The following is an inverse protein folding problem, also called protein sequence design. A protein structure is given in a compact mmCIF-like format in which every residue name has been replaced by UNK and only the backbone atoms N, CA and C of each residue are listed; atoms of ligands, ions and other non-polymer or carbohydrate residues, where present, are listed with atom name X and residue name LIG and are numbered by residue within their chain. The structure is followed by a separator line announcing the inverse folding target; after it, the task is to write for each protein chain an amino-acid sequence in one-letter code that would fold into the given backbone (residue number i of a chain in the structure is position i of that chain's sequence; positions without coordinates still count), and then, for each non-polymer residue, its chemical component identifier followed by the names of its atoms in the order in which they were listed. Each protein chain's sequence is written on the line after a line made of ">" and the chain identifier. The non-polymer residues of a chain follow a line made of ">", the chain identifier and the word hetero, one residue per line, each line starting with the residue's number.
data_IF_393325012658
#
_entry.id   IF_393325012658
#
_cell.length_a   1.000
_cell.length_b   1.000
_cell.length_c   1.000
_cell.angle_alpha   90.00
_cell.angle_beta   90.00
_cell.angle_gamma   90.00
#
_symmetry.space_group_name_H-M   'P 1'
#
loop_
_entity.id
_entity.type
_entity.pdbx_description
1 polymer ?
#
# COMPACT_ATOMS: atom_id res chain seq x y z
N UNK A 1 24.22 -22.28 -23.51
CA UNK A 1 23.34 -22.52 -22.37
C UNK A 1 23.34 -20.96 -21.94
N UNK A 2 22.66 -20.24 -21.70
CA UNK A 2 22.55 -18.74 -21.10
C UNK A 2 22.83 -18.84 -19.41
N UNK A 3 23.22 -18.42 -19.02
CA UNK A 3 24.02 -17.84 -17.76
C UNK A 3 22.53 -17.77 -16.87
N UNK A 4 22.37 -17.74 -15.52
CA UNK A 4 21.77 -18.37 -14.45
C UNK A 4 21.30 -17.21 -14.04
N UNK A 5 20.14 -16.35 -14.03
CA UNK A 5 19.48 -15.01 -13.59
C UNK A 5 19.61 -14.72 -12.16
N UNK A 6 20.12 -13.86 -11.76
CA UNK A 6 20.67 -13.59 -10.39
C UNK A 6 19.05 -12.77 -9.73
N UNK A 7 18.80 -13.30 -8.75
CA UNK A 7 17.63 -12.90 -8.05
C UNK A 7 18.00 -11.73 -7.37
N UNK A 8 18.78 -11.43 -6.96
CA UNK A 8 19.37 -10.09 -6.33
C UNK A 8 19.76 -9.17 -7.08
N UNK A 9 19.35 -9.07 -8.54
CA UNK A 9 19.70 -7.84 -9.07
C UNK A 9 18.21 -7.63 -9.72
N UNK A 10 17.59 -6.96 -9.18
CA UNK A 10 16.71 -6.64 -9.21
C UNK A 10 16.10 -4.80 -9.27
N UNK A 11 15.05 -4.15 -10.46
CA UNK A 11 15.05 -2.91 -10.17
C UNK A 11 13.55 -2.91 -11.07
N UNK A 12 12.63 -1.97 -9.41
CA UNK A 12 11.50 -1.81 -10.04
C UNK A 12 11.48 -0.14 -10.74
N UNK A 13 10.50 -0.34 -11.30
CA UNK A 13 10.18 1.57 -11.52
C UNK A 13 8.59 1.57 -11.85
N UNK A 14 8.07 2.54 -11.47
CA UNK A 14 6.21 2.65 -11.60
C UNK A 14 6.44 3.64 -12.19
N UNK A 15 5.23 4.29 -12.56
CA UNK A 15 4.60 5.26 -13.27
C UNK A 15 3.04 5.16 -13.31
N UNK A 16 2.28 6.30 -13.00
CA UNK A 16 0.84 6.88 -13.04
C UNK A 16 0.39 6.71 -14.95
N UNK A 17 -0.10 6.08 -14.79
CA UNK A 17 -1.00 6.25 -16.10
C UNK A 17 -1.76 7.15 -16.53
N UNK A 18 -1.49 7.80 -18.14
CA UNK A 18 -2.28 8.64 -18.56
C UNK A 18 -3.69 8.36 -18.66
N UNK A 19 -3.68 7.07 -19.35
CA UNK A 19 -4.78 6.53 -19.30
C UNK A 19 -5.10 5.17 -18.55
N UNK A 20 -6.44 5.02 -17.62
CA UNK A 20 -6.12 3.77 -16.82
C UNK A 20 -6.61 2.45 -17.80
N UNK A 21 -5.52 1.29 -17.52
CA UNK A 21 -5.34 0.24 -17.98
C UNK A 21 -4.73 0.10 -19.28
N UNK A 22 -3.92 1.38 -19.61
CA UNK A 22 -2.46 1.45 -20.91
C UNK A 22 -1.58 1.37 -20.55
N UNK A 23 -0.55 0.73 -20.44
CA UNK A 23 0.67 0.40 -19.75
C UNK A 23 1.55 1.83 -20.36
N UNK A 24 2.34 2.33 -19.41
CA UNK A 24 2.87 3.34 -20.18
C UNK A 24 4.67 2.36 -20.61
N UNK A 25 4.94 3.73 -21.58
CA UNK A 25 6.49 3.27 -22.31
C UNK A 25 7.41 3.47 -21.75
N UNK A 26 7.52 4.90 -21.04
CA UNK A 26 8.50 5.38 -21.02
C UNK A 26 8.65 6.62 -19.64
N UNK A 27 9.54 7.24 -19.01
CA UNK A 27 9.52 8.22 -18.03
C UNK A 27 8.68 7.17 -16.78
N UNK A 28 9.18 6.36 -16.50
CA UNK A 28 8.70 5.34 -15.42
C UNK A 28 10.05 5.73 -13.80
N UNK A 29 9.52 5.92 -12.42
CA UNK A 29 10.37 6.20 -11.58
C UNK A 29 10.84 5.11 -10.93
N UNK A 30 12.20 5.10 -10.48
CA UNK A 30 13.28 4.37 -9.81
C UNK A 30 12.34 4.04 -8.59
N UNK A 31 12.05 3.02 -7.85
CA UNK A 31 11.61 2.84 -6.24
C UNK A 31 12.15 2.41 -5.89
N UNK A 32 12.71 2.24 -4.59
CA UNK A 32 13.89 1.33 -3.59
C UNK A 32 12.38 0.28 -3.08
N UNK A 33 12.59 -0.70 -3.76
CA UNK A 33 11.61 -1.50 -3.26
C UNK A 33 12.50 -2.74 -2.29
N UNK A 34 11.73 -3.30 -0.70
CA UNK A 34 12.49 -4.69 -0.44
C UNK A 34 11.16 -6.13 -0.67
N UNK A 35 12.11 -6.90 -0.80
CA UNK A 35 11.21 -8.30 -1.10
C UNK A 35 10.36 -8.25 -2.06
N UNK A 36 10.54 -7.78 -3.52
CA UNK A 36 9.89 -7.32 -4.55
C UNK A 36 9.70 -8.62 -5.11
N UNK A 37 8.47 -9.29 -5.52
CA UNK A 37 7.51 -10.43 -5.77
C UNK A 37 6.32 -10.37 -6.82
N UNK A 38 6.28 -10.89 -7.94
CA UNK A 38 5.82 -10.15 -8.98
C UNK A 38 5.19 -11.99 -9.62
N UNK A 39 3.97 -12.28 -9.82
CA UNK A 39 3.05 -13.62 -9.15
C UNK A 39 1.89 -13.27 -10.88
N UNK A 40 2.45 -13.96 -11.97
CA UNK A 40 1.27 -14.01 -13.18
C UNK A 40 0.17 -14.35 -12.24
N UNK A 41 -1.26 -13.72 -12.98
CA UNK A 41 -2.35 -15.69 -12.89
C UNK A 41 -2.93 -15.78 -14.12
N UNK A 42 -2.97 -16.96 -14.47
CA UNK A 42 -3.22 -17.06 -16.06
C UNK A 42 -4.42 -18.54 -15.65
N UNK A 43 -5.26 -18.49 -15.84
CA UNK A 43 -6.44 -19.74 -15.40
C UNK A 43 -5.97 -20.67 -16.33
N UNK A 44 -6.43 -21.39 -16.04
CA UNK A 44 -6.20 -22.77 -17.32
C UNK A 44 -7.65 -23.83 -17.68
N UNK A 45 -8.51 -23.51 -18.85
CA UNK A 45 -9.45 -24.32 -18.88
C UNK A 45 -9.03 -25.54 -19.40
N UNK A 46 -9.83 -26.09 -18.96
CA UNK A 46 -9.43 -27.82 -19.63
C UNK A 46 -10.79 -28.05 -21.03
N UNK A 47 -10.77 -27.91 -21.70
CA UNK A 47 -11.42 -28.77 -22.94
C UNK A 47 -11.90 -30.33 -23.16
N UNK A 48 -12.60 -30.80 -22.03
CA UNK A 48 -12.78 -31.95 -22.09
C UNK A 48 -13.75 -32.46 -23.09
N UNK A 49 -13.91 -32.34 -23.77
CA UNK A 49 -15.33 -32.90 -25.05
C UNK A 49 -15.33 -34.32 -25.19
N UNK A 50 -15.92 -35.35 -25.72
CA UNK A 50 -16.52 -36.56 -25.80
C UNK A 50 -15.99 -36.98 -26.76
N UNK A 51 -14.74 -37.71 -26.81
CA UNK A 51 -13.93 -38.41 -27.91
C UNK A 51 -13.55 -39.96 -27.78
N UNK A 52 -12.88 -40.35 -29.02
CA UNK A 52 -12.51 -41.58 -28.99
C UNK A 52 -11.21 -42.05 -28.25
N UNK A 53 -10.84 -40.80 -27.50
CA UNK A 53 -9.61 -41.57 -26.68
C UNK A 53 -9.96 -40.88 -25.61
N UNK A 54 -9.31 -41.61 -24.43
CA UNK A 54 -9.15 -40.81 -22.71
C UNK A 54 -8.40 -40.15 -22.46
N UNK A 55 -8.61 -39.09 -22.04
CA UNK A 55 -7.67 -37.68 -21.39
C UNK A 55 -8.23 -36.70 -22.40
N UNK A 56 -7.10 -35.80 -22.20
CA UNK A 56 -7.36 -34.31 -23.03
C UNK A 56 -7.25 -34.37 -24.34
N UNK A 57 -8.47 -34.32 -25.27
CA UNK A 57 -8.43 -34.41 -26.30
C UNK A 57 -8.22 -33.25 -27.23
N UNK A 58 -7.92 -32.09 -26.62
CA UNK A 58 -8.04 -31.13 -27.10
C UNK A 58 -7.21 -29.67 -26.38
N UNK A 59 -6.85 -28.82 -26.96
CA UNK A 59 -5.60 -27.80 -26.34
C UNK A 59 -6.87 -26.69 -25.77
N UNK A 60 -6.36 -26.88 -24.29
CA UNK A 60 -6.89 -25.88 -23.28
C UNK A 60 -7.15 -24.79 -23.46
N UNK A 61 -7.35 -23.81 -22.70
CA UNK A 61 -7.75 -22.29 -23.29
C UNK A 61 -6.85 -21.48 -22.18
N UNK A 62 -6.03 -20.77 -21.99
CA UNK A 62 -5.49 -19.49 -20.93
C UNK A 62 -6.34 -18.51 -20.66
N UNK A 63 -7.17 -18.30 -19.66
CA UNK A 63 -8.09 -17.50 -19.44
C UNK A 63 -7.32 -15.84 -19.57
N UNK A 64 -7.87 -14.78 -18.70
CA UNK A 64 -7.18 -13.63 -18.49
C UNK A 64 -5.73 -13.89 -17.97
N UNK A 65 -5.17 -12.77 -18.61
CA UNK A 65 -3.87 -12.78 -17.49
C UNK A 65 -3.58 -11.23 -16.78
N UNK A 66 -4.14 -11.87 -15.40
CA UNK A 66 -3.60 -10.75 -14.51
C UNK A 66 -2.52 -11.52 -13.72
N UNK A 67 -2.11 -10.79 -12.73
CA UNK A 67 -0.74 -10.63 -12.28
C UNK A 67 -0.96 -9.52 -11.22
N UNK A 68 -0.39 -10.19 -10.04
CA UNK A 68 0.18 -9.57 -8.62
C UNK A 68 1.75 -8.98 -7.90
N UNK A 69 1.44 -7.79 -7.94
CA UNK A 69 2.90 -8.03 -6.94
C UNK A 69 2.88 -7.04 -5.88
N UNK A 70 3.72 -7.90 -4.87
CA UNK A 70 3.70 -7.46 -3.71
C UNK A 70 5.19 -6.59 -3.53
N UNK A 71 5.10 -5.67 -2.22
CA UNK A 71 6.61 -5.23 -2.13
C UNK A 71 6.90 -4.37 -0.85
N UNK A 72 7.90 -3.79 -0.04
CA UNK A 72 7.67 -3.57 1.03
C UNK A 72 8.50 -1.89 0.82
N UNK A 73 8.24 -0.78 1.04
CA UNK A 73 8.74 0.07 0.58
C UNK A 73 8.95 1.27 1.65
N UNK A 74 10.26 1.82 2.35
CA UNK A 74 10.38 2.19 3.63
C UNK A 74 9.45 4.00 3.16
N UNK A 75 8.80 4.49 4.49
CA UNK A 75 8.00 5.89 3.99
C UNK A 75 8.98 6.73 4.48
N UNK A 76 9.04 7.54 3.21
CA UNK A 76 10.28 8.22 3.66
C UNK A 76 9.64 9.71 2.61
N UNK A 77 10.48 10.72 2.90
CA UNK A 77 10.49 11.88 1.92
C UNK A 77 11.33 12.06 1.11
N UNK A 78 11.91 13.52 0.49
CA UNK A 78 12.68 13.36 -0.36
C UNK A 78 13.83 14.05 0.35
N UNK A 79 13.65 14.55 1.39
CA UNK A 79 14.48 15.40 2.06
C UNK A 79 14.60 17.18 1.97
N UNK A 80 13.62 17.24 1.09
CA UNK A 80 13.71 18.40 0.76
C UNK A 80 11.77 18.99 1.03
N UNK A 81 10.48 18.67 0.38
CA UNK A 81 9.53 19.47 0.41
C UNK A 81 8.44 18.74 0.32
N UNK A 82 8.63 17.28 -0.67
CA UNK A 82 7.76 16.17 -1.15
C UNK A 82 8.23 14.98 -0.43
N UNK A 83 6.77 14.00 -0.64
CA UNK A 83 7.10 12.24 -0.72
C UNK A 83 8.05 11.80 -1.85
N UNK A 84 9.04 10.97 -1.17
CA UNK A 84 9.54 10.57 -2.33
C UNK A 84 8.30 10.35 -3.49
N UNK A 85 9.31 10.59 -4.50
CA UNK A 85 7.96 10.35 -6.16
C UNK A 85 7.72 9.24 -6.22
N UNK A 86 8.85 7.66 -6.52
CA UNK A 86 8.43 6.64 -6.41
C UNK A 86 7.23 6.30 -5.56
N UNK A 87 7.21 6.39 -4.01
CA UNK A 87 6.10 6.24 -3.05
C UNK A 87 5.48 6.99 -3.52
N UNK A 88 5.23 8.13 -3.76
CA UNK A 88 4.01 9.03 -4.34
C UNK A 88 3.21 8.32 -4.87
N UNK A 89 3.62 7.95 -6.23
CA UNK A 89 3.18 6.80 -7.48
C UNK A 89 2.61 5.88 -6.84
N UNK A 90 3.35 5.02 -6.09
CA UNK A 90 2.65 3.90 -5.39
C UNK A 90 1.20 4.32 -4.25
N UNK A 91 1.34 5.23 -3.75
CA UNK A 91 0.33 5.98 -2.94
C UNK A 91 -0.72 5.88 -3.37
N UNK A 92 -0.60 7.00 -4.67
CA UNK A 92 -2.00 6.63 -5.33
C UNK A 92 -2.27 5.95 -6.03
N UNK A 93 -1.87 4.82 -6.08
CA UNK A 93 -2.30 3.66 -6.65
C UNK A 93 -3.08 3.09 -5.58
N UNK A 94 -2.99 2.80 -4.45
CA UNK A 94 -3.94 2.31 -3.61
C UNK A 94 -4.51 3.63 -3.17
N UNK A 95 -5.17 4.32 -3.62
CA UNK A 95 -6.53 5.28 -3.61
C UNK A 95 -6.27 6.34 -3.11
N UNK A 96 -5.11 6.89 -2.72
CA UNK A 96 -4.86 8.11 -1.84
C UNK A 96 -3.95 9.53 -2.73
N UNK A 97 -5.35 10.31 -2.68
CA UNK A 97 -5.65 11.55 -3.73
C UNK A 97 -4.31 12.55 -3.21
N UNK A 98 -3.58 12.63 -3.60
CA UNK A 98 -2.30 13.58 -3.14
C UNK A 98 -3.16 14.80 -3.94
N UNK A 99 -2.55 15.77 -2.72
CA UNK A 99 -3.40 17.47 -2.41
C UNK A 99 -2.03 18.02 -1.85
N UNK A 100 -1.27 18.85 -2.65
CA UNK A 100 0.10 19.60 -2.11
C UNK A 100 0.81 18.63 -0.92
N UNK A 101 1.30 17.29 -1.51
CA UNK A 101 1.79 16.55 -0.23
C UNK A 101 1.29 15.82 0.75
N UNK A 102 0.00 16.29 0.70
CA UNK A 102 -1.34 15.73 2.09
C UNK A 102 -1.95 14.19 0.92
N UNK A 103 -1.88 13.30 0.96
CA UNK A 103 -2.25 12.12 0.56
C UNK A 103 -3.48 11.18 1.51
N UNK A 104 -4.80 11.93 1.05
CA UNK A 104 -6.62 11.54 1.65
C UNK A 104 -6.73 10.46 0.42
N UNK A 105 -7.79 9.70 1.63
CA UNK A 105 -8.43 8.94 0.63
C UNK A 105 -9.59 9.56 -0.19
N UNK A 106 -9.93 9.14 -1.24
CA UNK A 106 -10.60 9.65 -1.94
C UNK A 106 -12.09 8.34 -2.53
N UNK A 107 -13.81 8.77 -2.78
CA UNK A 107 -14.49 7.90 -2.41
C UNK A 107 -15.16 8.47 -3.91
N UNK A 108 -14.24 9.26 -4.94
CA UNK A 108 -14.49 9.07 -6.25
C UNK A 108 -13.36 8.87 -7.38
N UNK A 109 -14.17 7.63 -8.12
CA UNK A 109 -13.41 6.83 -9.16
C UNK A 109 -12.43 7.52 -9.70
N UNK A 110 -12.83 8.95 -10.44
CA UNK A 110 -12.22 9.54 -11.27
C UNK A 110 -10.45 9.57 -10.57
N UNK A 111 -10.52 10.03 -9.35
CA UNK A 111 -9.24 10.48 -8.50
C UNK A 111 -7.96 9.49 -8.55
N UNK A 112 -9.07 8.25 -8.13
CA UNK A 112 -8.13 6.97 -8.17
C UNK A 112 -6.97 6.76 -9.54
N UNK A 113 -5.91 6.62 -9.44
CA UNK A 113 -5.15 6.24 -10.24
C UNK A 113 -3.97 4.68 -10.76
N UNK A 114 -4.33 4.41 -11.68
CA UNK A 114 -3.90 3.30 -12.00
C UNK A 114 -2.10 3.25 -12.56
N UNK A 115 -1.53 2.60 -12.02
CA UNK A 115 0.03 2.28 -12.58
C UNK A 115 0.70 1.18 -13.27
N UNK A 116 1.70 1.66 -14.25
CA UNK A 116 2.67 0.80 -14.50
C UNK A 116 3.97 0.45 -13.64
N UNK A 117 3.87 -1.04 -13.85
CA UNK A 117 5.12 -1.68 -12.51
C UNK A 117 6.18 -2.44 -13.63
N UNK A 118 7.15 -1.81 -14.10
CA UNK A 118 8.04 -2.75 -14.35
C UNK A 118 9.13 -3.13 -13.43
N UNK A 119 9.23 -4.28 -13.46
CA UNK A 119 10.42 -5.35 -12.87
C UNK A 119 11.11 -5.99 -13.59
N UNK A 120 12.39 -5.74 -13.37
CA UNK A 120 13.44 -5.98 -14.05
C UNK A 120 14.18 -7.13 -12.89
N UNK A 121 14.38 -8.43 -13.98
CA UNK A 121 14.97 -9.21 -13.31
C UNK A 121 16.36 -9.77 -14.04
N UNK A 122 17.46 -9.04 -13.66
CA UNK A 122 19.23 -9.45 -14.05
C UNK A 122 18.98 -9.69 -15.54
N UNK A 123 18.29 -8.80 -16.77
CA UNK A 123 18.26 -8.26 -18.05
C UNK A 123 16.25 -9.18 -18.73
N UNK A 124 16.14 -9.80 -17.91
CA UNK A 124 14.23 -9.74 -17.62
C UNK A 124 13.44 -8.94 -17.49
N UNK A 125 12.65 -8.59 -17.95
CA UNK A 125 11.44 -7.07 -18.12
C UNK A 125 10.04 -8.02 -17.84
N UNK A 126 9.19 -7.77 -16.65
CA UNK A 126 8.10 -8.14 -16.44
C UNK A 126 7.58 -6.88 -16.21
N UNK A 127 6.26 -6.59 -16.87
CA UNK A 127 5.19 -5.47 -17.00
C UNK A 127 4.07 -5.90 -16.05
N UNK A 128 3.42 -4.84 -15.37
CA UNK A 128 2.39 -5.03 -14.17
C UNK A 128 1.81 -3.66 -14.75
N UNK A 129 0.02 -3.76 -15.44
CA UNK A 129 -0.14 -2.50 -15.92
C UNK A 129 -2.01 -2.72 -15.35
N UNK A 130 -2.28 -1.31 -15.60
CA UNK A 130 -3.98 -1.22 -15.29
C UNK A 130 -3.83 -1.33 -13.53
N UNK A 131 -2.69 -1.00 -12.48
CA UNK A 131 -2.93 -1.76 -10.93
C UNK A 131 -3.34 -0.69 -10.34
N UNK A 132 -3.86 -1.00 -9.51
CA UNK A 132 -4.06 -0.71 -8.15
C UNK A 132 -4.19 -1.71 -6.91
N UNK A 133 -3.89 -1.25 -5.97
CA UNK A 133 -3.21 -1.99 -4.86
C UNK A 133 -4.08 -1.78 -3.64
N UNK A 134 -3.46 -2.24 -1.96
CA UNK A 134 -3.26 -1.51 -0.79
C UNK A 134 -2.20 -1.65 -0.26
N UNK A 135 -2.18 -0.59 0.46
CA UNK A 135 -1.09 0.01 1.78
C UNK A 135 -1.63 -0.85 3.29
N UNK A 136 -0.23 -1.09 3.95
CA UNK A 136 -0.36 -0.98 5.00
C UNK A 136 0.98 -0.85 5.29
N UNK A 137 0.56 0.49 6.45
CA UNK A 137 1.51 1.14 7.25
C UNK A 137 2.54 0.56 8.36
N UNK A 138 3.13 0.01 8.70
CA UNK A 138 3.44 -0.40 9.95
C UNK A 138 4.76 -0.25 10.27
N UNK A 139 5.41 -0.01 12.25
CA UNK A 139 6.46 0.59 12.29
C UNK A 139 5.98 -0.07 13.94
N UNK A 140 7.61 -0.18 14.10
CA UNK A 140 7.56 -0.63 15.76
C UNK A 140 8.80 -0.24 16.08
N UNK A 141 8.64 0.50 17.62
CA UNK A 141 9.55 1.65 18.61
C UNK A 141 11.24 1.10 18.07
N UNK A 142 11.70 2.15 17.38
CA UNK A 142 12.79 1.98 17.18
C UNK A 142 13.32 1.24 15.76
N UNK A 143 12.58 0.88 15.31
CA UNK A 143 12.50 0.52 14.13
C UNK A 143 11.95 1.02 12.77
N UNK A 144 12.46 1.08 11.79
CA UNK A 144 11.85 1.89 10.10
C UNK A 144 10.65 1.81 10.05
N UNK A 145 9.72 2.79 9.59
CA UNK A 145 8.43 2.75 9.31
C UNK A 145 8.26 2.34 7.49
N UNK A 146 7.38 1.02 7.90
CA UNK A 146 7.56 0.32 6.12
C UNK A 146 5.91 0.63 5.83
N UNK A 147 5.92 0.68 4.72
CA UNK A 147 4.53 0.40 3.80
C UNK A 147 4.72 -0.49 2.97
N UNK A 148 4.03 -1.60 3.37
CA UNK A 148 3.71 -3.14 2.82
C UNK A 148 2.31 -2.63 1.19
N UNK A 149 3.13 -3.27 0.56
CA UNK A 149 2.04 -2.84 -0.99
C UNK A 149 1.43 -4.41 -1.66
N UNK A 150 0.18 -4.26 -1.80
CA UNK A 150 -0.17 -5.44 -2.74
C UNK A 150 -0.99 -5.01 -4.03
N UNK A 151 -0.37 -5.02 -4.87
CA UNK A 151 -1.00 -4.66 -6.37
C UNK A 151 -1.70 -5.60 -6.99
N UNK A 152 -2.57 -5.55 -7.61
CA UNK A 152 -3.10 -6.69 -8.89
C UNK A 152 -3.59 -5.62 -10.25
N UNK A 153 -3.09 -6.06 -11.37
CA UNK A 153 -3.13 -5.68 -12.20
C UNK A 153 -3.57 -6.73 -13.41
N UNK A 154 -2.66 -6.05 -14.77
CA UNK A 154 -3.19 -7.03 -16.09
C UNK A 154 -1.32 -7.22 -16.16
N UNK A 155 -1.30 -8.62 -16.40
CA UNK A 155 0.01 -9.18 -16.54
C UNK A 155 0.84 -8.83 -18.15
N UNK A 156 1.80 -7.88 -18.18
CA UNK A 156 2.24 -7.24 -19.63
C UNK A 156 3.11 -8.80 -20.49
N UNK A 157 3.76 -8.63 -21.79
CA UNK A 157 4.74 -9.32 -22.05
C UNK A 157 5.96 -9.64 -21.48
N UNK A 158 6.17 -10.68 -20.94
CA UNK A 158 7.36 -10.77 -20.52
C UNK A 158 8.66 -10.52 -21.81
N UNK A 159 9.76 -9.37 -21.73
CA UNK A 159 10.76 -9.33 -22.72
C UNK A 159 12.29 -9.11 -22.10
N UNK A 160 13.30 -9.36 -23.03
CA UNK A 160 14.75 -9.40 -22.62
C UNK A 160 14.92 -7.70 -22.79
N UNK A 161 15.56 -7.02 -21.76
CA UNK A 161 15.89 -5.58 -21.57
C UNK A 161 17.33 -5.60 -20.60
N UNK A 162 18.02 -4.39 -20.97
CA UNK A 162 19.37 -4.40 -19.99
C UNK A 162 19.01 -3.74 -18.95
N UNK A 163 19.39 -4.15 -17.66
CA UNK A 163 19.25 -3.54 -16.66
C UNK A 163 19.21 -1.82 -16.68
N UNK A 164 17.96 -1.35 -16.16
CA UNK A 164 18.33 0.62 -15.91
C UNK A 164 18.90 0.95 -14.99
N UNK A 165 19.31 1.93 -15.45
CA UNK A 165 20.50 2.75 -13.78
C UNK A 165 19.51 2.50 -13.12
N UNK A 166 19.88 2.86 -11.89
CA UNK A 166 19.12 2.84 -10.55
C UNK A 166 19.26 3.81 -9.13
N UNK A 167 18.57 4.72 -9.03
CA UNK A 167 18.82 6.11 -8.35
C UNK A 167 17.47 6.39 -8.10
N UNK A 168 17.08 5.82 -6.82
CA UNK A 168 16.15 6.05 -6.20
C UNK A 168 16.52 7.11 -4.80
N UNK A 169 15.36 7.94 -4.52
CA UNK A 169 15.68 8.56 -2.97
C UNK A 169 16.92 8.05 -2.42
N UNK A 170 17.42 8.84 -1.40
CA UNK A 170 18.94 8.15 -0.41
C UNK A 170 18.37 8.54 0.89
N UNK A 171 17.08 9.16 1.13
CA UNK A 171 17.09 9.92 2.25
C UNK A 171 16.75 9.14 3.30
N UNK A 172 17.14 8.70 4.14
CA UNK A 172 16.58 7.62 5.01
C UNK A 172 15.31 8.15 5.71
N UNK A 173 14.28 7.07 6.16
CA UNK A 173 12.65 6.93 6.56
C UNK A 173 12.91 7.48 8.00
N UNK A 174 12.07 7.82 8.45
CA UNK A 174 11.99 7.86 9.57
C UNK A 174 11.58 6.64 10.66
N UNK A 175 12.17 6.56 11.76
CA UNK A 175 11.79 5.50 12.88
C UNK A 175 10.65 5.83 13.30
N UNK A 176 10.57 4.70 14.08
CA UNK A 176 9.26 4.85 15.19
C UNK A 176 9.61 5.03 16.64
N UNK A 177 10.35 6.42 16.90
CA UNK A 177 11.04 7.25 17.99
C UNK A 177 11.15 8.58 17.91
N UNK A 178 11.38 9.52 18.40
CA UNK A 178 11.46 10.44 18.94
C UNK A 178 10.28 11.07 17.81
N UNK A 179 8.86 10.87 17.98
CA UNK A 179 7.91 11.34 17.57
C UNK A 179 6.64 11.68 19.10
N UNK A 180 5.41 12.06 17.79
CA UNK A 180 4.38 12.41 18.70
C UNK A 180 3.41 11.41 18.43
N UNK A 181 3.13 10.39 19.75
CA UNK A 181 1.52 10.00 19.46
C UNK A 181 0.48 10.11 20.02
N UNK A 182 -0.48 10.94 19.41
CA UNK A 182 -1.95 11.40 20.49
C UNK A 182 -2.75 11.01 19.53
N UNK A 183 -4.03 10.79 20.81
CA UNK A 183 -5.34 10.09 20.79
C UNK A 183 -6.15 11.34 21.74
N UNK A 184 -7.06 12.07 21.16
CA UNK A 184 -8.20 13.08 21.39
C UNK A 184 -6.67 14.52 21.81
N UNK A 185 -6.18 14.47 21.36
CA UNK A 185 -4.80 15.20 21.56
C UNK A 185 -4.34 14.92 23.02
N UNK A 186 -3.89 13.87 23.55
CA UNK A 186 -3.53 13.51 24.76
C UNK A 186 -2.05 12.36 24.12
N UNK A 187 -1.34 13.00 24.72
CA UNK A 187 0.17 12.06 24.20
C UNK A 187 -0.10 10.48 24.84
N UNK A 188 -0.01 9.52 23.85
CA UNK A 188 0.01 7.96 24.60
C UNK A 188 0.98 7.54 24.36
N UNK A 189 1.34 6.37 25.00
CA UNK A 189 2.56 5.61 25.25
C UNK A 189 2.50 4.19 24.25
N UNK A 190 3.18 3.39 23.21
CA UNK A 190 2.62 2.99 22.49
C UNK A 190 4.10 2.17 21.81
N UNK A 191 4.24 0.91 21.34
CA UNK A 191 5.15 0.24 21.21
C UNK A 191 5.13 0.10 19.31
N UNK A 192 3.93 0.13 19.26
CA UNK A 192 3.79 -0.76 17.50
C UNK A 192 2.54 0.31 16.81
N UNK A 193 2.63 0.47 15.67
CA UNK A 193 1.46 1.04 14.77
C UNK A 193 1.64 0.36 13.32
N UNK A 194 0.08 0.76 13.20
CA UNK A 194 -0.25 -0.16 12.25
C UNK A 194 -1.71 0.70 11.59
N UNK A 195 -1.36 0.96 10.10
CA UNK A 195 -2.78 1.39 9.61
C UNK A 195 -2.60 0.60 8.77
N UNK A 196 -3.77 -0.02 7.80
CA UNK A 196 -4.48 -0.49 7.10
C UNK A 196 -5.16 -0.06 6.44
N UNK A 197 -5.11 0.68 5.06
CA UNK A 197 -6.48 0.93 4.35
C UNK A 197 -7.39 0.19 4.20
N UNK A 198 -7.13 -1.40 4.42
CA UNK A 198 -8.07 -2.62 3.61
C UNK A 198 -8.62 -2.49 2.32
N UNK A 199 -8.14 -1.94 1.61
CA UNK A 199 -8.67 -1.67 -0.21
C UNK A 199 -9.07 -2.84 -0.46
N UNK A 200 -10.20 -2.81 -1.42
CA UNK A 200 -11.30 -3.87 -2.01
C UNK A 200 -10.73 -3.50 -3.11
N UNK A 201 -9.90 -4.67 -3.92
CA UNK A 201 -9.35 -4.43 -5.43
C UNK A 201 -9.81 -5.26 -6.13
N UNK A 202 -10.90 -4.97 -7.43
CA UNK A 202 -11.26 -6.00 -7.99
C UNK A 202 -10.67 -5.72 -9.46
N UNK A 203 -10.51 -6.59 -10.48
CA UNK A 203 -10.39 -6.71 -11.94
C UNK A 203 -11.44 -6.36 -12.66
N UNK A 204 -11.69 -4.88 -13.31
CA UNK A 204 -13.00 -4.69 -13.98
C UNK A 204 -12.42 -5.45 -15.83
N UNK A 205 -13.39 -5.79 -15.99
CA UNK A 205 -13.38 -7.14 -17.00
C UNK A 205 -13.88 -6.17 -18.07
N UNK A 206 -13.73 -6.12 -19.41
CA UNK A 206 -13.87 -5.72 -20.61
C UNK A 206 -13.91 -6.23 -21.99
N UNK A 207 -14.85 -6.62 -22.88
CA UNK A 207 -14.58 -7.69 -23.57
C UNK A 207 -14.07 -6.98 -25.12
N UNK A 208 -14.10 -4.97 -24.98
CA UNK A 208 -12.90 -4.33 -25.59
C UNK A 208 -11.70 -4.43 -25.60
N UNK A 209 -11.16 -4.96 -24.61
CA UNK A 209 -10.27 -4.71 -24.13
C UNK A 209 -9.44 -6.21 -24.63
N UNK A 210 -7.87 -5.98 -25.35
CA UNK A 210 -7.40 -6.84 -25.60
C UNK A 210 -6.84 -8.03 -24.46
N UNK A 211 -6.85 -7.99 -23.32
CA UNK A 211 -6.44 -8.81 -22.38
C UNK A 211 -8.11 -9.39 -21.97
N UNK A 212 -8.87 -8.82 -22.37
CA UNK A 212 -10.43 -8.90 -21.41
C UNK A 212 -10.30 -8.09 -20.14
N UNK A 213 -9.58 -7.16 -19.71
CA UNK A 213 -9.40 -6.43 -18.55
C UNK A 213 -9.64 -4.97 -18.77
N UNK A 214 -10.11 -4.65 -18.32
CA UNK A 214 -9.88 -2.86 -18.50
C UNK A 214 -8.73 -2.22 -17.66
N UNK A 215 -8.88 -2.41 -16.41
CA UNK A 215 -8.08 -1.93 -15.47
C UNK A 215 -8.78 -2.85 -13.90
N UNK A 216 -7.28 -2.73 -12.74
CA UNK A 216 -8.05 -2.87 -11.30
C UNK A 216 -8.87 -1.53 -10.47
N UNK A 217 -9.70 -1.66 -10.29
CA UNK A 217 -10.23 -0.79 -9.06
C UNK A 217 -10.84 -1.06 -7.91
N UNK A 218 -10.50 -0.14 -7.15
CA UNK A 218 -10.74 -0.12 -5.63
C UNK A 218 -12.28 0.35 -5.35
N UNK A 219 -13.07 -0.73 -4.85
CA UNK A 219 -14.58 -0.56 -4.82
C UNK A 219 -15.11 0.01 -3.45
N UNK A 220 -14.01 -0.61 -2.50
CA UNK A 220 -13.99 -0.19 -1.18
C UNK A 220 -13.50 -0.08 -0.31
N UNK A 221 -13.33 0.55 0.79
CA UNK A 221 -12.02 0.61 1.79
C UNK A 221 -12.44 0.78 3.12
N UNK A 222 -12.04 0.05 3.99
CA UNK A 222 -12.18 -0.17 5.37
C UNK A 222 -10.82 0.20 6.25
N UNK A 223 -10.57 1.37 6.53
CA UNK A 223 -8.94 1.76 7.33
C UNK A 223 -9.13 1.33 8.42
N UNK A 224 -8.20 0.80 9.08
CA UNK A 224 -8.26 0.23 10.52
C UNK A 224 -6.86 0.37 11.06
N UNK A 225 -7.01 1.23 11.92
CA UNK A 225 -5.59 1.25 13.13
C UNK A 225 -5.28 0.27 14.09
N UNK A 226 -4.32 -0.06 14.19
CA UNK A 226 -4.06 -0.88 15.64
C UNK A 226 -2.78 -0.37 16.35
N UNK A 227 -2.63 -0.30 17.42
CA UNK A 227 -1.47 -0.19 17.97
C UNK A 227 -1.72 -0.28 19.41
N UNK A 228 -0.33 -1.38 20.47
CA UNK A 228 -0.46 -1.30 22.18
C UNK A 228 -0.34 -0.27 23.03
N UNK A 229 -1.41 -0.02 23.20
CA UNK A 229 -1.66 1.69 24.57
C UNK A 229 -1.16 1.06 25.54
N UNK A 230 -0.63 1.56 26.46
CA UNK A 230 -0.16 1.22 27.99
C UNK A 230 -1.25 1.68 28.48
N UNK A 231 -2.13 0.97 29.40
CA UNK A 231 -2.85 0.59 30.14
C UNK A 231 -2.69 2.27 31.29
N UNK A 232 -3.85 2.63 31.40
CA UNK A 232 -3.96 4.43 32.40
C UNK A 232 -5.02 3.81 32.91
N UNK A 233 -4.83 4.92 34.13
CA UNK A 233 -6.06 4.63 35.05
C UNK A 233 -7.42 5.15 34.55
N UNK A 234 -8.69 4.52 34.69
CA UNK A 234 -9.74 5.61 34.45
C UNK A 234 -10.02 7.05 34.29
N UNK A 235 -9.32 7.09 35.77
CA UNK A 235 -9.41 8.83 36.25
C UNK A 235 -8.43 9.65 34.99
N UNK A 236 -7.83 8.92 34.54
CA UNK A 236 -6.64 9.46 33.50
C UNK A 236 -7.29 8.99 32.17
N UNK A 237 -7.64 8.01 31.97
CA UNK A 237 -7.95 7.77 30.32
C UNK A 237 -9.21 6.52 30.47
N UNK A 238 -10.15 6.59 30.53
CA UNK A 238 -11.24 5.68 30.72
C UNK A 238 -11.55 4.93 29.71
N UNK A 239 -10.88 3.95 28.62
CA UNK A 239 -10.50 3.81 27.52
C UNK A 239 -11.53 2.62 27.32
N UNK A 240 -12.29 2.18 28.60
CA UNK A 240 -13.58 1.20 28.02
C UNK A 240 -14.70 1.59 28.46
N UNK A 241 -14.79 2.90 29.11
CA UNK A 241 -16.33 3.95 28.98
C UNK A 241 -16.09 4.70 27.24
N UNK A 242 -14.92 4.59 27.20
CA UNK A 242 -14.81 5.40 25.65
C UNK A 242 -15.50 3.91 24.52
N UNK A 243 -14.96 3.04 24.92
CA UNK A 243 -15.36 1.93 23.60
C UNK A 243 -16.57 1.67 23.89
N UNK A 244 -17.32 1.65 25.08
CA UNK A 244 -18.42 1.08 25.62
C UNK A 244 -19.34 2.69 24.96
N UNK A 245 -19.09 3.47 24.74
CA UNK A 245 -19.70 4.58 24.51
C UNK A 245 -20.06 5.38 23.21
N UNK A 246 -18.85 4.42 21.97
CA UNK A 246 -18.13 4.50 20.69
C UNK A 246 -18.05 5.85 20.66
N UNK A 247 -17.34 6.94 21.49
CA UNK A 247 -16.46 8.11 21.71
C UNK A 247 -15.89 7.92 20.51
N UNK A 248 -15.61 8.91 19.58
CA UNK A 248 -14.73 9.04 18.44
C UNK A 248 -13.50 10.05 19.22
N UNK A 249 -12.45 9.89 18.61
CA UNK A 249 -10.96 10.52 18.89
C UNK A 249 -10.48 10.56 17.83
N UNK A 250 -9.75 12.23 17.73
CA UNK A 250 -8.91 12.20 16.99
C UNK A 250 -7.09 11.55 17.06
N UNK A 251 -6.64 10.81 16.34
CA UNK A 251 -5.54 10.30 16.33
C UNK A 251 -4.47 11.14 15.67
N UNK A 252 -3.51 11.17 16.11
CA UNK A 252 -2.35 11.70 15.51
C UNK A 252 -1.15 11.09 15.56
N UNK A 253 -0.12 10.74 14.33
CA UNK A 253 1.25 9.99 14.60
C UNK A 253 2.37 11.38 13.96
N UNK A 254 3.11 11.92 14.25
CA UNK A 254 3.82 12.44 13.83
C UNK A 254 5.50 11.86 14.06
N UNK A 255 6.28 11.53 12.71
CA UNK A 255 7.71 10.79 12.99
C UNK A 255 8.45 11.70 11.97
N UNK A 256 9.61 11.87 12.59
CA UNK A 256 10.89 12.58 11.90
C UNK A 256 10.49 14.08 12.38
N UNK A 257 11.58 15.11 11.51
CA UNK A 257 11.91 16.53 11.77
C UNK A 257 12.84 17.26 10.69
N UNK A 258 11.93 17.70 10.22
CA UNK A 258 12.01 19.23 9.71
C UNK A 258 11.75 18.64 8.14
N UNK A 259 11.91 19.75 7.10
CA UNK A 259 11.15 19.52 6.04
C UNK A 259 11.14 18.72 4.82
N UNK A 260 10.63 18.30 4.28
CA UNK A 260 10.95 16.50 3.26
C UNK A 260 11.20 15.84 4.29
N UNK A 261 11.19 15.22 5.79
CA UNK A 261 11.52 14.60 6.62
C UNK A 261 10.39 13.98 7.43
N UNK A 262 9.84 14.87 7.84
CA UNK A 262 8.71 15.03 8.77
C UNK A 262 7.53 14.08 8.22
N UNK A 263 7.32 13.18 8.64
CA UNK A 263 5.23 12.34 8.24
C UNK A 263 5.07 12.65 9.21
N UNK A 264 3.57 12.59 8.72
CA UNK A 264 2.35 12.71 9.73
C UNK A 264 1.49 11.89 9.43
N UNK A 265 1.02 11.05 10.12
CA UNK A 265 -0.53 10.37 9.91
C UNK A 265 -1.79 11.52 10.74
N UNK A 266 -2.65 11.27 10.20
CA UNK A 266 -4.60 12.02 11.02
C UNK A 266 -5.18 11.12 10.72
N UNK A 267 -5.92 10.76 11.44
CA UNK A 267 -6.97 10.30 11.64
C UNK A 267 -8.05 11.23 12.20
N UNK A 268 -9.16 12.00 11.93
CA UNK A 268 -9.69 13.07 12.78
C UNK A 268 -10.83 12.27 13.51
N UNK A 269 -11.42 10.85 13.23
CA UNK A 269 -12.53 10.53 14.13
C UNK A 269 -11.82 8.34 13.69
N UNK A 270 -11.53 8.70 14.86
CA UNK A 270 -10.96 7.29 15.16
C UNK A 270 -11.77 6.70 16.38
N UNK A 271 -12.35 5.51 15.77
CA UNK A 271 -13.42 4.90 17.16
C UNK A 271 -12.39 3.33 17.27
N UNK A 272 -12.55 3.10 18.54
CA UNK A 272 -12.23 1.65 19.06
C UNK A 272 -12.81 0.67 18.42
N UNK A 273 -12.57 -0.44 17.67
CA UNK A 273 -13.45 -1.22 17.13
C UNK A 273 -13.08 -2.46 18.53
N UNK A 274 -11.95 -3.06 19.05
CA UNK A 274 -11.52 -3.51 19.92
C UNK A 274 -10.70 -3.38 20.87
N UNK A 275 -10.52 -3.95 22.08
CA UNK A 275 -10.08 -3.39 23.56
C UNK A 275 -9.20 -4.66 24.08
N UNK A 276 -8.94 -5.33 23.34
CA UNK A 276 -8.00 -6.46 24.22
C UNK A 276 -7.20 -6.05 25.26
N UNK A 277 -7.33 -6.76 26.68
CA UNK A 277 -6.46 -6.62 27.59
C UNK A 277 -4.97 -7.58 27.00
N UNK A 278 -3.57 -6.92 27.08
CA UNK A 278 -2.49 -7.65 27.09
C UNK A 278 -1.47 -7.46 28.10
N UNK A 279 0.16 -7.92 28.08
CA UNK A 279 1.11 -7.94 29.08
C UNK A 279 1.84 -7.55 27.97
N UNK A 280 2.90 -6.34 28.05
CA UNK A 280 4.32 -6.47 27.46
C UNK A 280 5.08 -6.45 28.74
N UNK A 281 5.72 -7.15 28.64
CA UNK A 281 7.23 -7.41 29.69
C UNK A 281 6.45 -6.70 31.36
N UNK A 282 5.42 -7.20 31.73
CA UNK A 282 4.97 -7.00 32.88
C UNK A 282 4.10 -5.93 33.23
N UNK A 283 3.80 -4.97 31.61
CA UNK A 283 3.51 -3.81 31.56
C UNK A 283 2.29 -3.92 31.22
N UNK A 284 0.19 -4.09 31.79
CA UNK A 284 -0.74 -3.76 31.32
C UNK A 284 -0.54 -3.14 30.43
N UNK A 285 -1.37 -3.78 28.97
CA UNK A 285 -1.43 -3.11 27.70
C UNK A 285 -3.10 -3.49 27.10
N UNK A 286 -3.42 -2.53 26.02
CA UNK A 286 -4.76 -2.44 25.50
C UNK A 286 -4.28 -2.74 23.71
N UNK A 287 -4.17 -3.75 23.26
CA UNK A 287 -3.90 -4.60 22.29
C UNK A 287 -5.09 -4.32 20.99
N UNK A 288 -5.23 -2.57 20.81
CA UNK A 288 -6.52 -2.03 19.92
C UNK A 288 -6.88 -2.10 18.93
N UNK A 289 -7.66 -2.00 17.80
CA UNK A 289 -7.84 -1.65 16.97
C UNK A 289 -8.87 -0.99 16.77
N UNK A 290 -8.99 -0.18 15.88
CA UNK A 290 -10.03 0.82 15.55
C UNK A 290 -10.41 1.28 14.24
N UNK A 291 -11.28 1.98 14.02
CA UNK A 291 -11.80 2.33 12.41
C UNK A 291 -11.71 3.85 12.32
N UNK A 292 -11.36 4.45 11.12
CA UNK A 292 -10.95 5.50 11.07
C UNK A 292 -12.67 6.16 10.28
N UNK A 293 -13.35 6.91 10.55
CA UNK A 293 -14.68 7.75 10.21
C UNK A 293 -13.83 8.78 9.90
N UNK A 294 -14.98 9.31 9.12
CA UNK A 294 -15.02 10.62 8.03
C UNK A 294 -15.78 11.83 8.85
N UNK A 295 -15.32 13.01 9.25
CA UNK A 295 -15.70 13.99 9.56
C UNK A 295 -16.56 14.58 8.94
N UNK A 296 -15.74 15.33 7.44
CA UNK A 296 -16.26 16.51 6.04
C UNK A 296 -15.69 15.97 5.41
N UNK A 297 -15.95 14.90 4.80
CA UNK A 297 -15.82 14.47 3.41
C UNK A 297 -14.73 13.16 2.96
N UNK A 298 -14.05 13.02 2.53
CA UNK A 298 -12.85 12.29 2.19
C UNK A 298 -11.71 12.65 3.36
N UNK A 299 -11.81 12.45 4.42
CA UNK A 299 -10.48 12.77 5.46
C UNK A 299 -10.25 12.09 6.34
N UNK A 300 -11.39 10.52 6.10
CA UNK A 300 -11.14 10.07 7.33
C UNK A 300 -9.63 9.09 7.36
N UNK A 301 -8.92 9.26 6.52
CA UNK A 301 -7.49 9.46 6.66
C UNK A 301 -6.29 10.00 6.23
N UNK A 302 -5.72 10.42 6.49
CA UNK A 302 -4.62 11.50 5.66
C UNK A 302 -2.90 11.16 6.37
N UNK A 303 -2.30 11.54 4.90
CA UNK A 303 -0.65 11.28 5.66
C UNK A 303 0.21 12.57 4.86
N UNK A 304 0.58 13.21 5.53
CA UNK A 304 1.13 14.52 4.79
C UNK A 304 2.57 14.08 5.01
N UNK A 305 3.55 14.73 4.10
CA UNK A 305 5.02 15.18 4.26
C UNK A 305 5.03 16.59 4.77
N UNK A 306 5.84 16.88 6.00
CA UNK A 306 6.18 18.45 6.09
C UNK A 306 6.80 19.01 4.82
N UNK A 307 5.83 20.20 4.53
CA UNK A 307 6.13 21.16 3.27
C UNK A 307 6.61 22.39 4.06
N UNK A 308 7.30 23.57 3.25
CA UNK A 308 7.72 24.35 3.82
C UNK A 308 6.53 25.84 4.47
#
# INVERSE_FOLDING_TARGET
>A
MGEPLLTRKKVIQAKIEAVKGTAETTGLTDVLVFDPDIKPTAPFQQRKGPGKYLGNSEAGIIEEKSGALTCSVEMRGDGTSAMDSGLSILLQACGLKNTSETYQVTSNPADHKTITIWVFEDGVKKILYGAMGNVTFEGETGKRLMANFEFTGIYGTVADAALPAFAPSAEPPPILASGTFTIGGTAKKTSKFSLNMNNEVVMRHDINAASGIAHAAIVDFDPVVGTDLEAEKVADYDITGIWLAGTEAALSLVLGSGVGKQITFAVPKMQYREIPEGDRSGIQIYDITAQCNHESGDDAVSIAVQTV
#
